data_IF_010726454689
#
_entry.id   IF_010726454689
#
_cell.length_a   1.000
_cell.length_b   1.000
_cell.length_c   1.000
_cell.angle_alpha   90.00
_cell.angle_beta   90.00
_cell.angle_gamma   90.00
#
_symmetry.space_group_name_H-M   'P 1'
#
loop_
_entity.id
_entity.type
_entity.pdbx_description
1 polymer ?
#
# COMPACT_ATOMS: atom_id res chain seq x y z
N UNK A 1 18.30 -7.03 8.23
CA UNK A 1 18.22 -7.97 9.55
C UNK A 1 16.63 -8.77 9.45
N UNK A 2 16.07 -9.92 9.40
CA UNK A 2 14.52 -10.29 9.90
C UNK A 2 14.19 -10.05 10.69
N UNK A 3 12.57 -9.93 10.58
CA UNK A 3 11.41 -9.73 11.04
C UNK A 3 11.69 -10.91 12.50
N UNK A 4 11.43 -10.09 13.53
CA UNK A 4 10.69 -10.70 14.71
C UNK A 4 9.44 -11.37 14.84
N UNK A 5 9.31 -12.05 15.59
CA UNK A 5 7.71 -13.30 15.24
C UNK A 5 7.01 -11.92 15.78
N UNK A 6 7.19 -10.84 16.69
CA UNK A 6 6.32 -10.16 16.94
C UNK A 6 6.01 -8.83 15.71
N UNK A 7 6.80 -8.58 14.58
CA UNK A 7 6.96 -7.70 14.10
C UNK A 7 6.17 -8.45 13.04
N UNK A 8 6.21 -9.44 12.57
CA UNK A 8 5.41 -10.24 11.44
C UNK A 8 4.39 -10.72 11.69
N UNK A 9 4.00 -11.29 13.27
CA UNK A 9 2.64 -11.34 13.48
C UNK A 9 1.53 -9.72 13.11
N UNK A 10 2.51 -8.61 13.30
CA UNK A 10 1.85 -7.18 13.26
C UNK A 10 1.51 -7.17 11.61
N UNK A 11 2.82 -7.16 10.78
CA UNK A 11 2.71 -7.12 9.40
C UNK A 11 1.27 -8.22 9.25
N UNK A 12 1.49 -9.47 8.79
CA UNK A 12 0.18 -10.12 8.88
C UNK A 12 -1.19 -9.73 9.47
N UNK A 13 -1.58 -9.12 10.53
CA UNK A 13 -2.75 -8.30 11.11
C UNK A 13 -2.50 -7.28 9.77
N UNK A 14 -2.34 -6.54 9.52
CA UNK A 14 -2.31 -5.41 9.02
C UNK A 14 -2.94 -5.69 8.03
N UNK A 15 -1.63 -6.67 7.03
CA UNK A 15 -2.30 -7.30 5.70
C UNK A 15 -4.00 -8.00 5.80
N UNK A 16 -3.76 -8.67 6.89
CA UNK A 16 -5.74 -9.32 6.96
C UNK A 16 -6.78 -7.95 7.04
N UNK A 17 -6.36 -7.27 7.85
CA UNK A 17 -7.55 -5.68 8.27
C UNK A 17 -7.39 -5.26 6.94
N UNK A 18 -6.52 -4.89 5.98
CA UNK A 18 -6.74 -4.01 4.72
C UNK A 18 -7.45 -5.40 4.02
N UNK A 19 -7.00 -6.90 3.42
CA UNK A 19 -7.94 -7.37 2.83
C UNK A 19 -8.98 -7.84 2.96
N UNK A 20 -9.44 -7.57 4.43
CA UNK A 20 -11.07 -7.81 4.78
C UNK A 20 -11.86 -6.60 4.72
N UNK A 21 -10.94 -5.59 4.63
CA UNK A 21 -11.95 -4.11 4.41
C UNK A 21 -11.53 -3.80 2.96
N UNK A 22 -10.90 -4.75 2.05
CA UNK A 22 -11.35 -4.37 0.41
C UNK A 22 -12.55 -4.26 0.11
N UNK A 23 -13.14 -3.54 -0.20
CA UNK A 23 -14.07 -3.35 -0.91
C UNK A 23 -14.75 -4.06 -2.35
N UNK A 24 -13.37 -4.49 -2.87
CA UNK A 24 -13.51 -4.92 -4.50
C UNK A 24 -13.06 -6.32 -4.23
N UNK A 25 -13.66 -7.58 -4.15
CA UNK A 25 -13.44 -9.36 -3.93
C UNK A 25 -12.74 -9.28 -5.59
N UNK A 26 -12.87 -8.92 -6.45
CA UNK A 26 -12.42 -9.83 -7.46
C UNK A 26 -11.04 -8.45 -8.46
N UNK A 27 -10.60 -7.24 -6.98
CA UNK A 27 -9.57 -6.61 -7.68
C UNK A 27 -8.50 -7.42 -6.99
N UNK A 28 -6.93 -7.47 -7.46
CA UNK A 28 -5.87 -7.85 -6.43
C UNK A 28 -5.59 -6.39 -5.57
N UNK A 29 -6.10 -7.33 -4.11
CA UNK A 29 -5.05 -6.27 -3.07
C UNK A 29 -3.76 -6.27 -2.88
N UNK A 30 -3.46 -5.60 -1.72
CA UNK A 30 -1.99 -6.19 -0.94
C UNK A 30 -1.20 -7.42 -1.17
N UNK A 31 -0.54 -8.12 -2.53
CA UNK A 31 -0.19 -9.66 -1.96
C UNK A 31 1.32 -9.07 -1.53
N UNK A 32 1.71 -10.04 -0.53
CA UNK A 32 3.04 -9.81 0.15
C UNK A 32 3.71 -11.19 -0.75
N UNK A 33 4.99 -10.62 -1.50
CA UNK A 33 5.60 -12.26 -1.60
C UNK A 33 6.50 -12.89 -0.18
N UNK A 34 6.25 -14.10 0.03
CA UNK A 34 6.91 -15.09 0.98
C UNK A 34 8.25 -14.17 0.83
N UNK A 35 8.74 -14.08 2.07
CA UNK A 35 10.54 -13.53 1.94
C UNK A 35 11.46 -15.05 1.78
N UNK A 36 11.07 -15.98 1.15
CA UNK A 36 11.70 -16.79 0.75
C UNK A 36 12.98 -16.74 -0.53
N UNK A 37 13.70 -16.09 -0.54
CA UNK A 37 14.92 -15.53 -0.87
C UNK A 37 15.04 -14.66 -2.37
N UNK A 38 14.88 -12.99 -2.27
CA UNK A 38 15.14 -12.61 -3.57
C UNK A 38 16.43 -11.68 -3.01
N UNK A 39 16.51 -11.23 -1.78
CA UNK A 39 17.19 -10.88 -1.30
C UNK A 39 17.69 -11.02 0.19
N UNK A 40 18.95 -10.73 0.82
CA UNK A 40 18.93 -11.15 2.19
C UNK A 40 18.77 -9.97 3.52
N UNK A 41 18.65 -8.34 3.12
CA UNK A 41 18.27 -7.41 3.44
C UNK A 41 16.15 -7.13 3.06
N UNK A 42 16.00 -7.76 2.56
CA UNK A 42 14.41 -7.77 2.23
C UNK A 42 13.32 -8.25 2.99
N UNK A 43 12.74 -7.14 4.13
CA UNK A 43 12.19 -7.93 5.22
C UNK A 43 11.14 -8.06 4.98
N UNK A 44 10.11 -7.37 3.54
CA UNK A 44 8.71 -7.35 3.31
C UNK A 44 9.29 -6.53 1.62
N UNK A 45 7.92 -7.61 0.99
CA UNK A 45 8.27 -7.12 -0.31
C UNK A 45 6.78 -7.71 -1.02
N UNK A 46 6.01 -6.81 -1.95
CA UNK A 46 4.85 -6.97 -2.36
C UNK A 46 4.04 -6.45 -4.09
N UNK A 47 3.55 -6.80 -4.86
CA UNK A 47 2.80 -6.24 -5.61
C UNK A 47 1.41 -6.18 -5.77
N UNK A 48 1.10 -5.28 -6.26
CA UNK A 48 -0.58 -5.06 -6.72
C UNK A 48 -0.81 -5.06 -8.09
N UNK A 49 -1.66 -5.06 -8.72
CA UNK A 49 -2.21 -4.84 -10.22
C UNK A 49 -2.62 -3.31 -10.36
N UNK A 50 -2.46 -2.84 -10.81
CA UNK A 50 -3.83 -1.75 -11.06
C UNK A 50 -4.91 -1.84 -11.63
N UNK A 51 -6.25 -2.14 -10.54
CA UNK A 51 -7.03 -2.35 -11.37
C UNK A 51 -7.63 -1.68 -12.81
N UNK A 52 -8.02 -2.60 -13.12
CA UNK A 52 -8.92 -2.41 -15.05
C UNK A 52 -9.72 -1.56 -14.95
N UNK A 53 -10.61 -1.78 -14.35
CA UNK A 53 -11.81 0.13 -13.61
C UNK A 53 -10.96 1.05 -13.45
N UNK A 54 -10.65 1.82 -14.36
CA UNK A 54 -10.47 3.23 -13.78
C UNK A 54 -10.76 4.15 -13.19
N UNK A 55 -12.49 3.91 -12.71
CA UNK A 55 -13.11 4.55 -11.59
C UNK A 55 -12.68 3.74 -10.37
N UNK A 56 -11.94 2.72 -10.25
CA UNK A 56 -11.55 2.37 -9.21
C UNK A 56 -10.22 2.27 -8.85
N UNK A 57 -9.75 2.71 -10.06
CA UNK A 57 -7.79 3.25 -10.00
C UNK A 57 -7.42 4.03 -8.51
N UNK A 58 -8.12 4.89 -8.10
CA UNK A 58 -8.00 5.98 -7.02
C UNK A 58 -8.00 5.52 -5.92
N UNK A 59 -9.87 5.00 -5.46
CA UNK A 59 -9.90 4.24 -4.27
C UNK A 59 -9.00 2.99 -3.78
N UNK A 60 -8.81 2.30 -5.19
CA UNK A 60 -7.59 0.76 -4.92
C UNK A 60 -6.08 1.77 -4.45
N UNK A 61 -5.62 2.51 -5.44
CA UNK A 61 -4.48 2.95 -5.01
C UNK A 61 -4.28 3.78 -3.50
N UNK A 62 -5.42 4.34 -3.26
CA UNK A 62 -5.23 5.06 -1.67
C UNK A 62 -5.39 4.06 -0.88
N UNK A 63 -6.38 3.02 -0.86
CA UNK A 63 -6.53 2.00 0.33
C UNK A 63 -4.92 0.74 0.29
N UNK A 64 -4.79 0.78 -0.76
CA UNK A 64 -3.08 -0.33 -0.98
C UNK A 64 -1.68 0.73 -0.46
N UNK A 65 -1.72 2.59 -0.60
CA UNK A 65 -0.77 3.19 -0.03
C UNK A 65 -1.21 3.62 1.88
N UNK A 66 -2.42 3.13 2.16
CA UNK A 66 -2.93 3.26 3.73
C UNK A 66 -2.00 1.68 4.49
N UNK A 67 -1.99 0.87 3.75
CA UNK A 67 -1.75 -0.17 3.89
C UNK A 67 -0.20 -0.46 4.26
N UNK A 68 0.54 -0.10 3.10
CA UNK A 68 1.97 0.11 3.01
C UNK A 68 2.16 1.58 4.40
N UNK A 69 1.90 1.85 4.59
CA UNK A 69 1.78 3.38 5.06
C UNK A 69 1.78 2.86 6.96
N UNK A 70 0.89 1.98 7.01
CA UNK A 70 0.89 1.31 8.65
C UNK A 70 1.75 0.58 8.28
N UNK A 71 2.24 -0.32 7.67
CA UNK A 71 3.43 -1.19 8.11
C UNK A 71 4.18 -0.14 7.79
N UNK A 72 4.92 0.64 7.05
CA UNK A 72 6.32 1.50 7.47
C UNK A 72 6.35 2.01 9.13
N UNK A 73 4.93 2.22 9.51
CA UNK A 73 4.85 2.53 10.85
C UNK A 73 4.95 1.45 12.18
N UNK A 74 4.33 0.22 11.45
CA UNK A 74 4.71 -0.69 12.27
C UNK A 74 6.09 -1.09 12.12
N UNK A 75 7.14 -0.65 11.53
CA UNK A 75 8.48 -1.26 11.09
C UNK A 75 10.08 0.19 11.08
N UNK A 76 9.47 1.21 12.10
CA UNK A 76 10.19 1.99 12.29
C UNK A 76 11.99 1.70 11.98
N UNK A 77 12.37 0.60 11.94
CA UNK A 77 13.77 0.24 11.83
C UNK A 77 13.98 0.01 10.11
N UNK A 78 13.16 -0.24 9.24
CA UNK A 78 13.07 -0.56 7.99
C UNK A 78 13.19 0.35 6.88
N UNK A 79 14.26 -0.06 5.78
CA UNK A 79 14.07 0.81 5.05
C UNK A 79 12.79 0.61 3.82
N UNK A 80 12.45 1.54 3.29
CA UNK A 80 10.95 1.02 2.41
C UNK A 80 11.12 2.07 1.21
N UNK A 81 10.86 1.26 0.06
CA UNK A 81 10.87 1.50 -1.61
C UNK A 81 9.24 1.34 -1.83
N UNK A 82 9.11 2.76 -2.40
CA UNK A 82 7.20 2.50 -2.70
C UNK A 82 7.31 3.50 -3.88
N UNK A 83 7.12 2.14 -5.25
CA UNK A 83 7.11 2.76 -6.50
C UNK A 83 5.61 2.32 -7.14
N UNK A 84 4.89 3.15 -7.79
CA UNK A 84 3.77 2.43 -8.37
C UNK A 84 4.41 3.14 -9.93
N UNK A 85 4.25 1.98 -10.74
CA UNK A 85 4.90 1.98 -11.73
C UNK A 85 6.45 2.57 -12.09
N UNK A 86 6.34 3.49 -12.68
CA UNK A 86 7.65 4.51 -12.95
C UNK A 86 7.55 5.89 -11.96
N UNK A 87 6.79 5.87 -11.07
CA UNK A 87 6.49 6.97 -10.16
C UNK A 87 7.22 6.74 -8.83
N UNK A 88 8.64 7.04 -7.99
CA UNK A 88 8.77 6.82 -6.85
C UNK A 88 7.50 7.70 -5.80
N UNK A 89 6.77 6.47 -4.69
CA UNK A 89 6.18 7.71 -3.52
C UNK A 89 6.84 8.02 -2.45
N UNK A 90 7.16 9.33 -2.33
CA UNK A 90 8.13 9.82 -0.95
C UNK A 90 7.07 9.67 0.10
N UNK A 91 7.71 9.13 0.86
CA UNK A 91 7.18 9.02 2.56
C UNK A 91 7.03 10.41 2.99
N UNK A 92 5.76 11.14 3.78
CA UNK A 92 5.29 11.97 4.65
C UNK A 92 5.45 11.19 5.76
N UNK A 93 6.20 11.73 6.88
CA UNK A 93 5.81 11.78 8.37
C UNK A 93 4.17 11.70 8.66
N UNK A 94 4.00 12.90 8.58
CA UNK A 94 2.38 13.02 9.01
C UNK A 94 1.82 12.56 8.18
N UNK A 95 1.33 12.45 6.69
CA UNK A 95 0.61 11.45 6.24
C UNK A 95 0.42 10.34 5.17
N UNK A 96 2.11 10.02 5.65
CA UNK A 96 2.81 8.63 4.60
C UNK A 96 2.99 8.45 3.75
N UNK A 97 2.55 7.42 2.61
CA UNK A 97 2.63 7.35 0.95
C UNK A 97 1.05 7.77 0.90
N UNK A 98 1.36 9.08 -0.06
CA UNK A 98 0.37 9.98 -0.67
C UNK A 98 0.53 10.33 -1.99
N UNK A 99 -0.13 10.31 -2.82
CA UNK A 99 0.11 10.68 -3.94
C UNK A 99 -0.47 12.28 -4.43
N UNK A 100 0.32 12.82 -4.93
CA UNK A 100 -0.17 14.74 -5.26
C UNK A 100 -1.66 14.38 -5.87
N UNK A 101 -2.68 14.98 -5.19
CA UNK A 101 -4.17 15.06 -5.79
C UNK A 101 -5.13 14.11 -5.57
N UNK A 102 -4.69 12.99 -4.17
CA UNK A 102 -5.38 11.89 -3.74
C UNK A 102 -6.24 12.49 -2.96
N UNK A 103 -5.55 13.45 -2.15
CA UNK A 103 -6.39 13.92 -1.23
C UNK A 103 -7.04 15.46 -1.43
N UNK A 104 -6.94 15.69 -2.59
CA UNK A 104 -7.60 17.02 -3.25
C UNK A 104 -9.06 17.08 -3.24
N UNK A 105 -10.17 16.97 -2.20
CA UNK A 105 -11.54 17.13 -2.20
C UNK A 105 -12.37 17.72 -3.69
N UNK A 106 -11.05 18.40 -4.36
CA UNK A 106 -11.93 19.51 -5.40
C UNK A 106 -11.80 17.91 -6.96
N UNK A 107 -10.69 16.80 -6.87
CA UNK A 107 -11.34 15.99 -7.55
C UNK A 107 -12.21 14.97 -8.21
N UNK A 108 -12.58 14.47 -6.64
CA UNK A 108 -13.83 13.88 -6.74
C UNK A 108 -15.30 15.04 -7.01
N UNK A 109 -15.18 15.94 -7.60
CA UNK A 109 -15.91 16.77 -8.04
C UNK A 109 -16.40 17.03 -9.19
N UNK A 110 -14.80 17.17 -9.58
CA UNK A 110 -14.71 17.25 -11.36
C UNK A 110 -15.31 16.17 -12.19
N UNK A 111 -15.48 14.88 -11.72
CA UNK A 111 -16.10 14.02 -12.74
C UNK A 111 -17.68 13.59 -12.08
N UNK A 112 -18.25 14.55 -11.60
CA UNK A 112 -19.82 14.60 -11.47
C UNK A 112 -20.70 15.60 -11.91
N UNK A 113 -19.80 16.14 -12.96
CA UNK A 113 -20.66 16.94 -14.12
C UNK A 113 -21.18 16.63 -15.23
N UNK A 114 -22.36 16.55 -15.33
CA UNK A 114 -23.15 15.82 -16.68
C UNK A 114 -22.83 16.66 -17.81
#
# INVERSE_FOLDING_TARGET
MPLTNAEMATVERIVAAHMSSFPYQDEESLYLYDSSGSEPDEIVAGSTKMPLDPSRALPVIAHVLDAVTELHRALPGAQWHVHMDDLDVPWDENDGYVLPGMRDEGLATALDNP
#
